data_IF_706085805019
#
_entry.id   IF_706085805019
#
_cell.length_a   1.000
_cell.length_b   1.000
_cell.length_c   1.000
_cell.angle_alpha   90.00
_cell.angle_beta   90.00
_cell.angle_gamma   90.00
#
_symmetry.space_group_name_H-M   'P 1'
#
loop_
_entity.id
_entity.type
_entity.pdbx_description
1 polymer ?
#
# COMPACT_ATOMS: atom_id res chain seq x y z
N UNK A 1 6.35 7.56 10.19
CA UNK A 1 6.33 8.60 9.60
C UNK A 1 5.86 8.19 7.99
N UNK A 2 4.85 8.62 7.61
CA UNK A 2 3.96 7.88 6.60
C UNK A 2 4.82 8.80 5.15
N UNK A 3 4.95 10.52 5.27
CA UNK A 3 5.48 11.50 4.51
C UNK A 3 6.52 12.56 4.91
N UNK A 4 7.93 11.47 5.11
CA UNK A 4 9.03 11.93 5.64
C UNK A 4 9.55 12.63 4.62
N UNK A 5 9.78 13.79 4.72
CA UNK A 5 10.41 14.95 3.46
C UNK A 5 11.74 16.03 4.48
N UNK A 6 12.09 15.82 5.05
CA UNK A 6 13.03 16.28 6.03
C UNK A 6 14.67 16.14 4.94
N UNK A 7 14.49 14.48 4.53
CA UNK A 7 15.50 14.20 3.50
C UNK A 7 16.97 14.52 3.94
N UNK A 8 17.71 13.90 5.15
CA UNK A 8 18.68 14.81 5.30
C UNK A 8 19.78 13.92 6.13
N UNK A 9 18.85 12.74 6.39
CA UNK A 9 19.94 11.79 7.09
C UNK A 9 20.22 10.96 6.77
N UNK A 10 21.99 10.29 7.21
CA UNK A 10 22.91 9.76 6.71
C UNK A 10 22.19 8.33 5.99
N UNK A 11 21.98 7.55 4.96
CA UNK A 11 21.96 6.57 4.77
C UNK A 11 23.14 5.50 5.11
N UNK A 12 22.81 4.53 6.16
CA UNK A 12 23.40 3.63 6.37
C UNK A 12 23.52 2.41 5.32
N UNK A 13 24.54 1.57 5.39
CA UNK A 13 24.58 -0.05 4.95
C UNK A 13 23.36 -0.78 5.99
N UNK A 14 22.86 -1.94 5.11
CA UNK A 14 21.63 -2.01 6.08
C UNK A 14 20.59 -1.60 6.58
N UNK A 15 20.36 -0.38 6.12
CA UNK A 15 18.97 0.09 5.78
C UNK A 15 18.29 0.15 4.82
N UNK A 16 16.74 0.07 4.90
CA UNK A 16 15.94 0.05 3.73
C UNK A 16 16.06 1.58 3.56
N UNK A 17 16.17 2.27 1.87
CA UNK A 17 15.32 3.17 1.83
C UNK A 17 13.61 2.86 1.17
N UNK A 18 12.64 3.66 1.22
CA UNK A 18 11.61 3.71 0.86
C UNK A 18 12.02 5.15 0.13
N UNK A 19 11.72 5.57 -0.91
CA UNK A 19 11.77 6.39 -2.06
C UNK A 19 10.09 6.44 -2.16
N UNK A 20 9.46 7.76 -2.10
CA UNK A 20 8.01 8.02 -2.62
C UNK A 20 8.10 9.13 -3.60
N UNK A 21 7.69 9.47 -4.64
CA UNK A 21 8.13 10.44 -6.07
C UNK A 21 7.53 9.76 -7.15
N UNK A 22 7.29 11.78 -7.52
CA UNK A 22 6.81 11.51 -8.66
C UNK A 22 6.91 13.03 -9.17
N UNK A 23 6.56 12.42 -10.75
CA UNK A 23 6.78 14.10 -11.62
C UNK A 23 5.26 14.65 -11.75
N UNK A 24 5.24 15.77 -12.30
CA UNK A 24 4.30 15.70 -13.07
C UNK A 24 4.66 16.77 -14.67
N UNK A 25 3.79 15.73 -15.40
CA UNK A 25 3.78 16.55 -17.13
C UNK A 25 2.68 16.98 -17.76
N UNK A 26 2.72 17.90 -18.06
CA UNK A 26 1.07 18.97 -18.83
C UNK A 26 0.21 18.92 -17.33
N UNK A 27 0.49 19.32 -16.49
CA UNK A 27 -0.83 19.30 -15.38
C UNK A 27 -0.63 17.77 -14.71
N UNK A 28 -0.44 16.62 -15.35
CA UNK A 28 -1.47 15.25 -14.83
C UNK A 28 0.25 14.81 -13.74
N UNK A 29 -0.31 14.42 -12.98
CA UNK A 29 1.17 13.94 -11.43
C UNK A 29 1.02 12.22 -12.51
N UNK A 30 2.15 11.90 -11.45
CA UNK A 30 2.36 10.41 -11.48
C UNK A 30 2.47 10.37 -9.84
N UNK A 31 2.76 9.20 -9.33
CA UNK A 31 2.80 8.71 -7.61
C UNK A 31 3.61 7.15 -7.83
N UNK A 32 4.84 7.18 -7.36
CA UNK A 32 5.56 6.32 -7.22
C UNK A 32 6.43 5.45 -6.49
N UNK A 33 6.24 4.49 -5.54
CA UNK A 33 6.75 3.99 -4.39
C UNK A 33 7.75 3.07 -4.80
N UNK A 34 8.92 3.12 -4.24
CA UNK A 34 9.85 1.98 -4.41
C UNK A 34 10.79 1.67 -2.90
N UNK A 35 10.79 0.79 -2.61
CA UNK A 35 11.41 0.19 -1.20
C UNK A 35 12.82 -0.38 -1.35
N UNK A 36 13.96 -0.38 -1.27
CA UNK A 36 15.72 -1.13 -1.60
C UNK A 36 16.84 -1.08 -0.60
N UNK A 37 16.96 -2.03 -0.40
CA UNK A 37 18.34 -2.06 0.94
C UNK A 37 19.25 -1.21 0.02
N UNK A 38 19.97 0.06 0.90
CA UNK A 38 20.98 0.57 0.78
C UNK A 38 21.93 0.11 0.25
N UNK A 39 22.53 -0.93 0.61
CA UNK A 39 23.50 -2.31 0.91
C UNK A 39 23.26 -2.66 -0.71
N UNK A 40 22.41 -2.66 -1.70
CA UNK A 40 22.27 -3.55 -2.67
C UNK A 40 21.50 -5.07 -2.28
N UNK A 41 21.40 -5.46 -1.58
CA UNK A 41 21.52 -6.87 -0.75
C UNK A 41 20.16 -6.60 0.29
N UNK A 42 18.77 -7.14 0.48
CA UNK A 42 17.94 -7.41 1.39
C UNK A 42 18.64 -8.69 2.63
N UNK A 43 18.10 -8.44 3.80
CA UNK A 43 18.02 -9.32 5.02
C UNK A 43 17.37 -10.19 4.50
N UNK A 44 17.15 -11.29 5.10
CA UNK A 44 15.96 -11.99 5.41
C UNK A 44 14.66 -11.66 5.86
N UNK A 45 14.56 -10.72 7.08
CA UNK A 45 13.44 -9.73 7.75
C UNK A 45 13.30 -8.89 6.55
N UNK A 46 14.04 -7.79 6.14
CA UNK A 46 13.68 -7.01 5.04
C UNK A 46 12.88 -7.82 3.86
N UNK A 47 13.50 -8.50 3.47
CA UNK A 47 13.25 -9.75 2.17
C UNK A 47 11.59 -10.05 2.40
N UNK A 48 10.91 -10.39 3.90
CA UNK A 48 10.05 -11.41 3.97
C UNK A 48 9.00 -10.34 4.36
N UNK A 49 9.04 -8.87 4.42
CA UNK A 49 8.34 -7.98 4.47
C UNK A 49 7.56 -7.01 3.35
N UNK A 50 9.18 -7.12 2.35
CA UNK A 50 8.77 -6.72 1.24
C UNK A 50 8.17 -7.60 0.20
N UNK A 51 8.53 -8.79 0.18
CA UNK A 51 7.54 -9.91 -0.37
C UNK A 51 6.22 -9.76 0.00
N UNK A 52 5.65 -9.56 1.13
CA UNK A 52 4.37 -9.44 1.54
C UNK A 52 3.83 -8.38 1.27
N UNK A 53 4.69 -7.00 0.95
CA UNK A 53 4.07 -6.14 0.37
C UNK A 53 3.66 -6.21 -0.63
N UNK A 54 4.71 -6.78 -1.66
CA UNK A 54 4.42 -7.23 -2.73
C UNK A 54 3.23 -8.14 -3.34
N UNK A 55 3.11 -9.30 -3.09
CA UNK A 55 2.10 -10.05 -3.14
C UNK A 55 0.69 -9.12 -2.88
N UNK A 56 0.50 -8.38 -1.40
CA UNK A 56 -0.73 -7.43 -1.38
C UNK A 56 -0.97 -6.43 -2.36
N UNK A 57 0.50 -5.54 -3.34
CA UNK A 57 0.10 -5.15 -4.73
C UNK A 57 -0.56 -6.09 -5.63
N UNK A 58 0.00 -7.12 -5.84
CA UNK A 58 -0.64 -7.87 -6.88
C UNK A 58 -1.71 -8.10 -6.54
N UNK A 59 -2.20 -8.41 -5.48
CA UNK A 59 -3.58 -8.87 -5.00
C UNK A 59 -4.42 -7.75 -5.36
N UNK A 60 -4.28 -6.50 -4.81
CA UNK A 60 -4.70 -5.48 -5.43
C UNK A 60 -4.98 -5.03 -6.76
N UNK A 61 -4.11 -4.74 -7.35
CA UNK A 61 -3.70 -4.98 -8.91
C UNK A 61 -4.82 -5.69 -9.55
N UNK A 62 -4.69 -6.85 -8.96
CA UNK A 62 -5.67 -8.09 -9.46
C UNK A 62 -7.18 -7.71 -10.02
N UNK A 63 -8.15 -7.22 -8.76
CA UNK A 63 -9.25 -6.04 -8.53
C UNK A 63 -9.49 -5.49 -8.87
N UNK A 64 -8.59 -4.53 -9.88
CA UNK A 64 -8.62 -2.95 -10.20
C UNK A 64 -9.70 -3.42 -12.13
N UNK A 65 -10.53 -3.66 -12.23
CA UNK A 65 -11.41 -4.31 -13.42
C UNK A 65 -12.59 -3.22 -13.26
N UNK A 66 -13.33 -3.50 -14.54
CA UNK A 66 -14.36 -2.75 -14.27
C UNK A 66 -15.62 -3.85 -14.12
N UNK A 67 -16.47 -3.25 -13.38
CA UNK A 67 -17.57 -3.61 -12.54
C UNK A 67 -16.84 -3.72 -11.14
N UNK A 68 -15.98 -3.88 -10.44
CA UNK A 68 -15.61 -4.23 -9.39
C UNK A 68 -15.54 -2.57 -8.63
N UNK A 69 -15.62 -2.76 -7.03
CA UNK A 69 -16.08 -1.32 -6.37
C UNK A 69 -14.55 -0.81 -5.78
N UNK A 70 -14.44 0.62 -5.88
CA UNK A 70 -13.33 1.23 -5.49
C UNK A 70 -12.93 0.54 -4.30
N UNK A 71 -13.02 -0.05 -3.07
CA UNK A 71 -12.35 -0.29 -2.08
C UNK A 71 -12.31 -1.74 -2.09
N UNK A 72 -12.75 -2.55 -2.79
CA UNK A 72 -11.98 -4.27 -2.92
C UNK A 72 -10.57 -3.69 -3.30
N UNK A 73 -9.76 -3.38 -3.96
CA UNK A 73 -8.28 -3.42 -3.71
C UNK A 73 -8.06 -3.24 -2.71
N UNK A 74 -8.29 -2.00 -1.76
CA UNK A 74 -8.03 -2.03 -0.94
C UNK A 74 -7.96 -3.36 0.61
N UNK A 75 -9.54 -4.18 0.47
CA UNK A 75 -10.21 -5.25 0.70
C UNK A 75 -9.39 -6.46 0.52
N UNK A 76 -8.63 -6.64 -0.71
CA UNK A 76 -7.66 -7.61 -0.73
C UNK A 76 -6.25 -7.53 -0.15
N UNK A 77 -5.35 -5.85 -0.38
CA UNK A 77 -4.39 -5.84 0.31
C UNK A 77 -4.07 -5.54 2.34
N UNK A 78 -5.68 -5.44 2.87
CA UNK A 78 -5.96 -6.00 3.93
C UNK A 78 -5.65 -7.59 4.35
N UNK A 79 -6.67 -8.25 3.11
CA UNK A 79 -6.44 -10.22 3.98
C UNK A 79 -5.15 -10.26 3.88
N UNK A 80 -4.28 -9.56 2.71
CA UNK A 80 -3.08 -10.56 2.52
C UNK A 80 -1.85 -9.96 3.48
N UNK A 81 -1.96 -8.67 4.00
CA UNK A 81 -0.89 -8.64 4.69
C UNK A 81 -1.59 -8.91 5.88
N UNK A 82 -2.78 -8.95 6.25
CA UNK A 82 -3.08 -9.30 8.11
C UNK A 82 -2.61 -11.10 7.83
N UNK A 83 -2.69 -11.59 6.67
CA UNK A 83 -2.71 -13.29 6.80
C UNK A 83 -1.32 -13.21 6.57
N UNK A 84 -0.34 -12.16 5.89
CA UNK A 84 1.42 -12.25 6.15
C UNK A 84 1.17 -11.98 7.27
N UNK A 85 1.46 -11.33 8.30
CA UNK A 85 1.44 -10.47 9.60
C UNK A 85 1.40 -12.22 10.38
N UNK A 86 0.50 -13.26 10.24
CA UNK A 86 0.30 -14.04 11.09
C UNK A 86 1.11 -15.21 10.88
N UNK A 87 1.50 -15.17 9.48
CA UNK A 87 2.64 -16.18 9.10
C UNK A 87 3.84 -16.08 9.60
N UNK A 88 4.42 -14.69 9.76
CA UNK A 88 5.46 -14.21 10.44
C UNK A 88 5.76 -14.00 11.47
N UNK A 89 4.44 -14.47 12.61
CA UNK A 89 4.03 -14.18 13.76
C UNK A 89 4.23 -13.04 14.62
N UNK A 90 4.12 -12.21 13.73
CA UNK A 90 3.94 -10.53 13.89
C UNK A 90 2.11 -10.08 14.82
N UNK A 91 1.38 -11.29 14.10
CA UNK A 91 -0.02 -11.56 14.68
C UNK A 91 -0.56 -12.70 15.09
N UNK A 92 -1.22 -12.78 15.89
CA UNK A 92 -1.74 -13.85 16.67
C UNK A 92 -3.11 -13.97 16.85
N UNK A 93 -3.84 -14.88 16.32
CA UNK A 93 -5.47 -15.11 15.84
C UNK A 93 -5.79 -15.28 14.87
N UNK A 94 -6.88 -15.73 14.71
CA UNK A 94 -7.95 -15.93 13.61
C UNK A 94 -7.96 -14.85 12.72
N UNK A 95 -7.89 -15.28 11.65
CA UNK A 95 -7.45 -13.90 10.26
C UNK A 95 -8.70 -13.49 9.80
N UNK A 96 -10.18 -13.42 10.10
CA UNK A 96 -11.31 -13.16 10.56
C UNK A 96 -11.76 -11.89 11.31
N UNK A 97 -11.01 -12.35 12.65
CA UNK A 97 -10.86 -11.71 13.91
C UNK A 97 -10.39 -10.37 13.58
N UNK A 98 -9.26 -10.80 13.43
CA UNK A 98 -7.82 -10.00 13.21
C UNK A 98 -8.45 -8.57 12.29
N UNK A 99 -9.04 -9.05 11.23
CA UNK A 99 -9.14 -8.24 10.12
C UNK A 99 -10.83 -7.40 10.85
N UNK A 100 -11.45 -7.91 11.52
CA UNK A 100 -12.49 -6.90 12.18
C UNK A 100 -12.48 -5.95 13.14
N UNK A 101 -11.34 -6.61 13.98
CA UNK A 101 -10.71 -5.61 14.42
C UNK A 101 -9.42 -5.21 14.61
N UNK A 102 -9.62 -4.93 12.90
CA UNK A 102 -8.32 -3.59 12.70
C UNK A 102 -7.29 -3.99 12.83
N UNK A 103 -6.45 -5.53 13.92
CA UNK A 103 -5.56 -5.17 14.50
C UNK A 103 -4.28 -5.02 13.06
N UNK A 104 -4.32 -4.72 12.03
CA UNK A 104 -3.21 -4.96 11.05
C UNK A 104 -2.64 -3.25 11.01
N UNK A 105 -3.93 -2.04 11.18
CA UNK A 105 -3.64 -0.77 11.47
C UNK A 105 -2.15 -0.99 12.21
N UNK A 106 -2.10 -1.28 12.65
CA UNK A 106 -0.67 -0.95 13.71
C UNK A 106 1.09 -1.19 12.91
N UNK A 107 0.51 -1.63 11.47
CA UNK A 107 1.34 -1.96 10.60
C UNK A 107 1.27 -1.47 9.21
N UNK A 108 -0.12 -1.17 8.92
CA UNK A 108 -0.69 -0.94 7.88
C UNK A 108 -1.99 -0.05 8.38
N UNK A 109 -1.79 1.62 8.35
CA UNK A 109 -2.45 2.41 8.78
C UNK A 109 -2.71 3.36 7.51
N UNK A 110 -2.69 2.70 6.26
CA UNK A 110 -3.53 3.60 5.46
C UNK A 110 -4.22 3.48 4.58
N UNK A 111 -4.98 3.71 3.59
CA UNK A 111 -5.51 3.13 2.33
C UNK A 111 -4.43 2.84 1.59
N UNK A 112 -5.27 1.40 0.51
CA UNK A 112 -4.27 1.12 -0.30
C UNK A 112 -4.09 1.97 -1.67
N UNK A 113 -5.01 3.22 -1.95
CA UNK A 113 -4.90 3.85 -3.15
C UNK A 113 -5.68 4.70 -2.82
N UNK A 114 -5.91 5.88 -3.68
CA UNK A 114 -6.23 6.86 -4.63
C UNK A 114 -6.77 7.44 -5.80
N UNK A 115 -7.59 8.44 -5.93
CA UNK A 115 -7.99 8.56 -7.27
C UNK A 115 -6.39 9.96 -7.75
N UNK A 116 -6.09 9.40 -9.00
CA UNK A 116 -4.60 9.94 -9.48
C UNK A 116 -5.21 10.84 -10.87
N UNK A 117 -4.72 11.85 -11.36
CA UNK A 117 -5.11 12.97 -12.75
C UNK A 117 -4.30 14.28 -12.26
N UNK A 118 -4.68 15.38 -12.38
CA UNK A 118 -4.68 16.36 -12.48
C UNK A 118 -4.13 16.58 -10.97
N UNK A 119 -4.70 16.64 -9.69
CA UNK A 119 -3.99 16.55 -8.38
C UNK A 119 -3.28 15.03 -8.38
N UNK A 120 -2.36 15.05 -7.43
CA UNK A 120 -1.88 13.68 -6.89
C UNK A 120 -2.95 13.15 -6.47
N UNK A 121 -3.56 13.22 -4.94
CA UNK A 121 -4.97 12.87 -4.74
C UNK A 121 -5.91 13.55 -5.45
N UNK A 122 -6.66 12.85 -6.48
CA UNK A 122 -7.40 13.63 -7.89
C UNK A 122 -8.96 13.66 -7.14
N UNK A 123 -9.80 14.34 -8.17
CA UNK A 123 -11.16 15.09 -8.33
C UNK A 123 -11.76 13.86 -8.25
N UNK A 124 -13.31 13.63 -7.68
CA UNK A 124 -14.17 12.26 -8.11
C UNK A 124 -14.72 11.45 -6.94
N UNK A 125 -15.92 11.82 -6.58
CA UNK A 125 -16.78 10.81 -5.57
C UNK A 125 -16.14 9.47 -5.54
N UNK A 126 -15.42 9.00 -4.02
CA UNK A 126 -15.82 7.90 -4.20
C UNK A 126 -16.39 6.74 -3.98
N UNK A 127 -17.59 7.63 -3.79
CA UNK A 127 -19.02 6.81 -2.95
C UNK A 127 -20.47 7.71 -3.90
N UNK A 128 -21.12 6.70 -4.61
CA UNK A 128 -22.65 7.27 -5.32
C UNK A 128 -23.23 6.59 -4.13
N UNK A 129 -24.37 7.53 -3.96
CA UNK A 129 -25.36 6.68 -3.01
C UNK A 129 -25.33 6.33 -2.25
N UNK A 130 -24.60 6.20 -1.55
CA UNK A 130 -23.48 5.86 -0.07
C UNK A 130 -22.89 5.01 -0.31
N UNK A 131 -22.87 3.80 -1.83
CA UNK A 131 -22.21 2.97 -2.04
C UNK A 131 -20.82 2.76 -2.47
N UNK A 132 -19.74 2.45 -2.37
CA UNK A 132 -18.39 2.63 -3.13
C UNK A 132 -18.62 2.52 -4.80
N UNK A 133 -18.22 3.40 -5.39
CA UNK A 133 -18.35 3.97 -7.02
C UNK A 133 -17.33 2.57 -7.55
N UNK A 134 -18.33 2.30 -8.61
CA UNK A 134 -18.21 1.21 -9.46
C UNK A 134 -16.63 1.86 -10.25
N UNK A 135 -15.61 0.78 -10.71
CA UNK A 135 -15.12 1.23 -11.40
C UNK A 135 -15.51 1.28 -12.83
N UNK A 136 -14.77 2.12 -13.88
CA UNK A 136 -15.56 2.45 -15.21
C UNK A 136 -13.44 1.96 -16.01
N UNK A 137 -13.78 2.16 -17.33
CA UNK A 137 -12.61 1.95 -18.21
C UNK A 137 -12.48 3.62 -18.30
#
# INVERSE_FOLDING_TARGET
MLHYVENRDVLHAGDLLLLDAGCESEGYASDITRTYPVSGQFTAEQRAIYDLVLAAQEAAIATCRTGRHWNEPHEATVRVITQGLIRLGLLKGPLRELIRDRAYETFYMHRAGHWLGLDVHDVGSYKVDGAWRELEP
#
